data_IF_292055944546
#
_entry.id   IF_292055944546
#
_cell.length_a   1.000
_cell.length_b   1.000
_cell.length_c   1.000
_cell.angle_alpha   90.00
_cell.angle_beta   90.00
_cell.angle_gamma   90.00
#
_symmetry.space_group_name_H-M   'P 1'
#
loop_
_entity.id
_entity.type
_entity.pdbx_description
1 polymer ?
#
# COMPACT_ATOMS: atom_id res chain seq x y z
N UNK A 1 -8.10 -11.58 -4.03
CA UNK A 1 -8.04 -10.53 -2.95
C UNK A 1 -7.63 -11.70 -2.03
N UNK A 2 -7.28 -11.78 -0.70
CA UNK A 2 -6.92 -12.52 0.08
C UNK A 2 -7.45 -11.44 1.52
N UNK A 3 -7.92 -11.65 2.11
CA UNK A 3 -8.05 -10.90 4.06
C UNK A 3 -7.01 -11.56 4.76
N UNK A 4 -6.52 -10.41 5.34
CA UNK A 4 -5.76 -10.68 6.49
C UNK A 4 -5.81 -10.21 8.05
N UNK A 5 -6.39 -11.29 8.77
CA UNK A 5 -6.81 -10.89 10.01
C UNK A 5 -6.12 -11.96 11.69
N UNK A 6 -5.26 -11.97 11.15
CA UNK A 6 -4.11 -12.90 11.24
C UNK A 6 -2.84 -12.48 10.88
N UNK A 7 -1.79 -13.39 11.60
CA UNK A 7 -0.12 -13.60 11.00
C UNK A 7 -0.04 -15.27 11.14
N UNK A 8 -1.08 -15.58 10.64
CA UNK A 8 -0.97 -17.29 10.22
C UNK A 8 -0.18 -17.09 8.36
N UNK A 9 0.53 -17.90 7.98
CA UNK A 9 1.31 -17.75 7.00
C UNK A 9 -0.09 -18.34 6.16
N UNK A 10 0.50 -17.20 4.81
CA UNK A 10 -0.49 -17.67 3.56
C UNK A 10 -0.62 -18.70 2.90
N UNK A 11 -1.81 -19.02 2.40
CA UNK A 11 -1.55 -19.90 1.04
C UNK A 11 0.32 -20.17 0.57
N UNK A 12 0.80 -21.00 0.13
CA UNK A 12 1.86 -21.50 -0.07
C UNK A 12 2.33 -21.20 -1.65
N UNK A 13 1.23 -20.38 -2.70
CA UNK A 13 1.69 -19.95 -3.99
C UNK A 13 1.40 -18.43 -3.65
N UNK A 14 1.67 -17.87 -2.83
CA UNK A 14 1.77 -16.63 -2.05
C UNK A 14 3.04 -16.35 -1.15
N UNK A 15 3.63 -17.10 -0.54
CA UNK A 15 5.22 -17.49 -0.12
C UNK A 15 6.07 -17.12 -0.66
N UNK A 16 7.14 -16.54 -0.03
CA UNK A 16 8.09 -16.14 -1.09
C UNK A 16 7.77 -14.88 -2.04
N UNK A 17 6.70 -14.28 -1.46
CA UNK A 17 6.86 -12.46 -2.27
C UNK A 17 7.77 -11.73 -2.41
N UNK A 18 7.31 -10.49 -3.50
CA UNK A 18 7.97 -9.73 -3.09
C UNK A 18 6.45 -8.55 -2.38
N UNK A 19 6.95 -7.88 -1.38
CA UNK A 19 5.55 -7.03 -1.15
C UNK A 19 6.03 -5.43 -1.17
N UNK A 20 4.76 -5.04 -1.24
CA UNK A 20 4.29 -3.60 -1.22
C UNK A 20 3.35 -2.78 -0.10
N UNK A 21 3.48 -2.19 0.72
CA UNK A 21 2.72 -2.24 1.85
C UNK A 21 2.35 -0.84 1.99
N UNK A 22 0.80 -0.24 2.01
CA UNK A 22 0.41 0.90 1.95
C UNK A 22 -1.21 1.06 2.27
N UNK A 23 -1.45 2.81 2.06
CA UNK A 23 -2.61 2.86 2.29
C UNK A 23 -3.24 2.45 0.74
N UNK A 24 -2.10 3.18 -0.03
CA UNK A 24 -3.05 2.79 -1.55
C UNK A 24 -3.84 3.81 -2.07
N UNK A 25 -4.24 4.50 -1.18
CA UNK A 25 -5.93 5.47 -1.04
C UNK A 25 -5.87 5.97 -2.71
N UNK A 26 -6.47 5.92 -3.42
CA UNK A 26 -6.80 5.97 -4.76
C UNK A 26 -5.79 5.56 -5.82
N UNK A 27 -4.83 4.75 -5.30
CA UNK A 27 -4.28 4.18 -6.42
C UNK A 27 -3.48 4.95 -7.30
N UNK A 28 -3.36 5.99 -7.23
CA UNK A 28 -2.51 7.36 -7.85
C UNK A 28 -1.83 7.26 -8.98
N UNK A 29 -1.28 7.77 -10.03
CA UNK A 29 -0.23 7.20 -10.54
C UNK A 29 1.34 6.90 -10.02
N UNK A 30 2.27 7.42 -8.92
CA UNK A 30 2.97 7.39 -7.85
C UNK A 30 2.59 6.08 -7.30
N UNK A 31 1.61 5.73 -6.67
CA UNK A 31 1.28 3.97 -6.25
C UNK A 31 1.33 3.02 -7.33
N UNK A 32 0.43 3.36 -8.84
CA UNK A 32 1.05 2.33 -9.91
C UNK A 32 1.95 2.37 -10.29
N UNK A 33 2.86 3.42 -10.12
CA UNK A 33 4.44 3.27 -10.60
C UNK A 33 5.34 2.31 -9.76
N UNK A 34 5.43 2.61 -8.24
CA UNK A 34 5.49 1.55 -6.88
C UNK A 34 5.40 0.24 -7.10
N UNK A 35 4.15 -0.50 -7.92
CA UNK A 35 3.16 -1.34 -8.05
C UNK A 35 4.19 -2.00 -9.47
N UNK A 36 4.14 -1.54 -10.23
CA UNK A 36 5.32 -1.80 -11.31
C UNK A 36 6.40 -2.25 -11.18
N UNK A 37 7.15 -1.51 -10.52
CA UNK A 37 8.43 -1.54 -9.66
C UNK A 37 8.77 -3.03 -8.95
N UNK A 38 7.29 -3.12 -8.32
CA UNK A 38 7.34 -4.14 -7.07
C UNK A 38 7.33 -5.85 -7.97
N UNK A 39 6.58 -5.15 -9.12
CA UNK A 39 6.05 -6.58 -10.25
C UNK A 39 6.93 -6.53 -11.06
N UNK A 40 7.97 -5.87 -11.54
CA UNK A 40 9.22 -6.21 -11.87
C UNK A 40 10.40 -6.80 -11.08
N UNK A 41 10.30 -6.76 -9.84
CA UNK A 41 11.58 -6.91 -9.20
C UNK A 41 11.08 -8.56 -8.51
N UNK A 42 9.76 -8.70 -8.50
CA UNK A 42 9.19 -10.25 -8.52
C UNK A 42 9.27 -10.98 -9.38
N UNK A 43 8.96 -10.62 -10.80
CA UNK A 43 9.46 -11.69 -12.26
C UNK A 43 10.74 -11.95 -12.32
N UNK A 44 11.66 -11.27 -11.98
CA UNK A 44 13.08 -11.35 -12.13
C UNK A 44 13.63 -12.44 -11.82
N UNK A 45 12.72 -12.89 -10.83
CA UNK A 45 12.92 -14.18 -9.50
C UNK A 45 11.91 -15.51 -9.49
N UNK A 46 10.59 -15.03 -10.04
CA UNK A 46 9.69 -15.94 -10.30
C UNK A 46 8.69 -16.15 -9.27
N UNK A 47 8.45 -15.06 -8.36
CA UNK A 47 8.16 -14.57 -7.43
C UNK A 47 6.64 -13.64 -7.77
N UNK A 48 6.04 -14.21 -6.60
CA UNK A 48 4.54 -13.07 -6.77
C UNK A 48 4.53 -11.90 -6.12
N UNK A 49 4.11 -10.86 -6.84
CA UNK A 49 3.83 -9.27 -6.29
C UNK A 49 2.98 -9.28 -5.58
N UNK A 50 2.88 -8.77 -4.38
CA UNK A 50 1.99 -8.76 -3.74
C UNK A 50 1.73 -7.21 -2.89
N UNK A 51 0.54 -6.69 -3.50
CA UNK A 51 0.13 -5.27 -2.51
C UNK A 51 -0.56 -5.56 -1.34
N UNK A 52 0.02 -5.05 0.06
CA UNK A 52 -0.63 -5.19 1.17
C UNK A 52 -1.20 -4.09 1.70
N UNK A 53 -3.00 -3.65 1.95
CA UNK A 53 -3.12 -2.43 2.35
C UNK A 53 -4.26 -2.84 3.18
N UNK A 54 -4.78 -1.94 3.82
CA UNK A 54 -5.83 -1.88 5.25
C UNK A 54 -7.48 -1.46 4.64
N UNK A 55 -7.98 -1.86 5.41
CA UNK A 55 -9.71 -2.00 5.42
C UNK A 55 -10.04 -2.03 6.82
N UNK A 56 -10.57 -1.68 7.61
CA UNK A 56 -10.38 0.16 7.33
C UNK A 56 -9.05 1.26 7.33
N UNK A 57 -8.33 1.74 6.48
CA UNK A 57 -7.44 2.59 7.01
C UNK A 57 -7.07 2.64 8.48
N UNK A 58 -5.74 3.33 8.90
CA UNK A 58 -5.10 2.75 9.87
C UNK A 58 -5.50 4.28 11.06
N UNK A 59 -6.09 5.38 10.11
CA UNK A 59 -5.83 6.79 10.44
C UNK A 59 -7.21 6.59 10.58
N UNK A 60 -7.67 6.11 10.36
CA UNK A 60 -9.88 5.84 10.59
C UNK A 60 -10.44 5.57 11.51
N UNK A 61 -8.82 4.03 12.41
CA UNK A 61 -8.92 4.05 13.93
C UNK A 61 -8.12 4.91 14.82
N UNK A 62 -7.37 5.47 14.10
CA UNK A 62 -5.96 6.29 15.08
C UNK A 62 -6.83 7.12 15.58
N UNK A 63 -6.66 7.95 14.38
CA UNK A 63 -7.44 9.41 15.05
C UNK A 63 -8.67 9.69 13.73
N UNK A 64 -9.93 9.39 14.18
CA UNK A 64 -11.06 9.08 13.25
C UNK A 64 -11.50 10.58 13.34
N UNK A 65 -11.34 11.40 13.32
CA UNK A 65 -11.50 13.11 13.47
C UNK A 65 -10.43 13.77 12.40
N UNK A 66 -9.33 12.89 12.45
CA UNK A 66 -8.48 13.47 11.38
C UNK A 66 -8.44 12.73 9.74
N UNK A 67 -9.22 11.60 9.84
CA UNK A 67 -9.61 10.79 9.24
C UNK A 67 -9.57 11.21 7.58
N UNK A 68 -9.03 11.24 6.62
CA UNK A 68 -9.24 11.91 5.24
C UNK A 68 -10.47 10.88 4.76
N UNK A 69 -11.52 11.78 3.66
CA UNK A 69 -12.36 11.03 2.89
C UNK A 69 -11.45 10.35 2.08
N UNK A 70 -11.90 9.00 1.89
CA UNK A 70 -11.63 8.10 1.11
C UNK A 70 -11.08 8.00 -0.43
N UNK A 71 -10.72 7.99 -1.23
CA UNK A 71 -10.54 8.58 -2.61
C UNK A 71 -10.94 7.09 -3.28
N UNK A 72 -11.14 5.67 -2.52
CA UNK A 72 -11.68 4.77 -3.35
C UNK A 72 -12.31 3.94 -2.27
N UNK A 73 -13.25 3.48 -2.60
CA UNK A 73 -13.20 1.97 -1.72
C UNK A 73 -12.32 0.54 -2.03
N UNK A 74 -12.40 -0.22 -1.10
CA UNK A 74 -11.45 -1.58 -0.85
C UNK A 74 -11.62 -2.07 -2.31
N UNK A 75 -12.70 -2.51 -2.58
CA UNK A 75 -12.82 -3.49 -3.69
C UNK A 75 -12.58 -3.33 -5.14
N UNK A 76 -12.89 -1.53 -5.24
CA UNK A 76 -12.20 -0.73 -6.54
C UNK A 76 -10.46 -0.44 -6.11
N UNK A 77 -10.19 -0.12 -4.92
CA UNK A 77 -8.65 -0.23 -4.33
C UNK A 77 -7.80 -1.22 -4.90
N UNK A 78 -8.70 -2.46 -4.36
CA UNK A 78 -7.68 -3.47 -5.10
C UNK A 78 -7.84 -4.14 -6.67
N UNK A 79 -8.91 -4.03 -7.35
CA UNK A 79 -9.21 -3.72 -8.50
C UNK A 79 -8.21 -2.64 -9.39
N UNK A 80 -7.68 -1.76 -8.68
CA UNK A 80 -6.67 -0.88 -9.45
C UNK A 80 -5.34 -1.21 -8.79
N UNK A 81 -4.94 -1.74 -7.75
CA UNK A 81 -3.81 -2.34 -7.72
C UNK A 81 -3.56 -3.81 -8.15
N UNK A 82 -4.38 -4.14 -8.45
CA UNK A 82 -4.15 -5.46 -9.79
C UNK A 82 -3.60 -5.13 -11.46
N UNK A 83 -4.80 -3.66 -11.72
CA UNK A 83 -4.18 -3.07 -12.86
C UNK A 83 -3.01 -2.56 -13.13
N UNK A 84 -2.55 -2.24 -11.57
CA UNK A 84 -1.11 -2.01 -11.47
C UNK A 84 0.19 -2.87 -12.03
N UNK A 85 -0.16 -3.89 -11.49
CA UNK A 85 0.61 -5.24 -11.27
C UNK A 85 1.05 -5.76 -10.71
N UNK A 86 0.06 -5.81 -9.30
CA UNK A 86 0.02 -6.72 -8.23
C UNK A 86 -0.80 -8.04 -8.86
N UNK A 87 0.32 -9.33 -8.45
CA UNK A 87 -0.30 -10.19 -8.46
C UNK A 87 -1.62 -10.98 -7.86
N UNK A 88 -1.58 -10.74 -6.52
CA UNK A 88 -2.82 -10.40 -5.98
C UNK A 88 -2.15 -9.17 -4.23
N UNK A 89 -3.62 -8.77 -3.99
CA UNK A 89 -3.58 -8.14 -2.53
C UNK A 89 -4.25 -8.43 -1.77
N UNK A 90 -3.36 -8.29 -0.86
CA UNK A 90 -3.90 -8.78 0.83
C UNK A 90 -4.38 -7.50 1.54
N UNK A 91 -5.62 -7.55 1.77
CA UNK A 91 -6.74 -6.88 2.61
C UNK A 91 -6.31 -6.56 4.08
N UNK A 92 -5.61 -6.18 4.93
CA UNK A 92 -5.42 -6.46 6.34
C UNK A 92 -6.62 -6.10 7.05
N UNK A 93 -7.97 -6.57 7.28
CA UNK A 93 -9.18 -6.54 8.70
C UNK A 93 -8.26 -5.58 9.84
N UNK A 94 -8.32 -4.05 9.31
CA UNK A 94 -7.73 -3.40 10.58
C UNK A 94 -7.70 -3.17 11.86
N UNK A 95 -7.02 -3.76 12.51
CA UNK A 95 -7.52 -3.76 14.21
C UNK A 95 -5.91 -4.26 15.34
N UNK A 96 -6.81 -3.64 16.78
CA UNK A 96 -5.76 -3.21 17.61
C UNK A 96 -4.64 -4.58 17.53
N UNK A 97 -5.05 -5.70 17.01
CA UNK A 97 -3.39 -6.64 16.99
C UNK A 97 -2.61 -6.41 15.73
N UNK A 98 -3.16 -5.58 14.57
CA UNK A 98 -1.97 -5.14 13.95
C UNK A 98 -1.28 -3.38 14.01
N UNK A 99 -2.42 -2.90 14.52
CA UNK A 99 -1.66 -1.56 14.79
C UNK A 99 -1.11 -1.22 16.47
N UNK A 100 -0.99 -2.40 17.27
CA UNK A 100 -0.24 -2.54 17.94
C UNK A 100 1.24 -2.97 18.41
N UNK A 101 1.49 -3.58 16.91
CA UNK A 101 3.05 -4.12 16.48
C UNK A 101 3.70 -3.00 16.46
N UNK A 102 4.98 -3.03 17.06
CA UNK A 102 6.08 -2.21 16.57
C UNK A 102 6.50 -2.67 15.52
N UNK A 103 7.70 -1.80 14.85
CA UNK A 103 7.91 -1.72 13.90
C UNK A 103 8.92 -3.36 13.58
N UNK A 104 9.51 -4.03 14.22
CA UNK A 104 10.44 -5.27 14.41
C UNK A 104 9.52 -5.83 14.51
N UNK A 105 8.00 -6.09 15.35
CA UNK A 105 7.27 -7.16 15.31
C UNK A 105 6.23 -7.47 14.20
N UNK A 106 6.24 -6.15 13.29
CA UNK A 106 5.72 -6.33 12.18
C UNK A 106 6.79 -7.18 10.79
N UNK A 107 7.81 -6.48 10.94
CA UNK A 107 8.77 -7.04 10.11
C UNK A 107 9.06 -8.65 10.40
N UNK A 108 9.40 -9.14 11.84
CA UNK A 108 9.21 -10.42 11.81
C UNK A 108 8.11 -11.09 11.71
N UNK A 109 6.81 -11.00 12.29
CA UNK A 109 5.47 -11.90 12.40
C UNK A 109 4.74 -11.11 10.90
N UNK A 110 4.77 -10.78 10.02
CA UNK A 110 4.36 -10.62 8.58
C UNK A 110 5.20 -10.46 7.52
N UNK A 111 6.29 -10.20 7.57
CA UNK A 111 7.02 -10.40 6.22
C UNK A 111 8.36 -11.40 6.05
N UNK A 112 9.06 -11.68 7.21
CA UNK A 112 9.45 -13.04 7.25
C UNK A 112 8.14 -13.86 7.84
N UNK A 113 7.69 -14.32 8.33
CA UNK A 113 6.37 -15.00 9.16
C UNK A 113 5.88 -15.41 8.18
N UNK A 114 4.56 -14.47 8.11
CA UNK A 114 3.50 -14.94 7.61
C UNK A 114 3.91 -14.73 6.07
N UNK A 115 4.34 -13.98 5.49
CA UNK A 115 4.84 -14.47 3.82
C UNK A 115 6.50 -14.86 3.42
N UNK A 116 6.81 -14.95 4.30
CA UNK A 116 8.31 -15.21 3.96
C UNK A 116 8.92 -14.45 2.83
N UNK A 117 8.70 -13.23 2.89
CA UNK A 117 8.87 -12.42 1.35
C UNK A 117 10.48 -12.55 1.32
N UNK A 118 10.30 -12.28 -0.22
CA UNK A 118 12.01 -12.62 -0.79
C UNK A 118 12.28 -10.85 -1.13
N UNK A 119 11.37 -9.90 -1.06
CA UNK A 119 12.10 -8.90 -1.30
C UNK A 119 11.00 -7.62 -0.51
N UNK A 120 11.37 -6.31 -0.66
CA UNK A 120 10.09 -5.46 -0.31
C UNK A 120 10.33 -4.14 -1.47
N UNK A 121 9.29 -3.98 -2.36
CA UNK A 121 9.35 -1.98 -2.64
C UNK A 121 8.95 -0.86 -2.32
N UNK A 122 9.31 -0.71 -1.37
CA UNK A 122 8.50 0.85 -0.62
C UNK A 122 8.61 2.78 -1.22
N UNK A 123 7.84 2.79 -0.88
CA UNK A 123 8.05 4.64 -1.42
C UNK A 123 8.78 5.55 -0.40
N UNK A 124 9.94 5.91 -0.32
CA UNK A 124 10.61 6.88 0.03
C UNK A 124 9.77 7.66 1.98
N UNK A 125 8.35 7.85 2.03
CA UNK A 125 8.11 8.60 2.68
C UNK A 125 6.90 7.56 3.71
N UNK A 126 7.46 5.84 3.11
CA UNK A 126 6.90 4.77 3.74
C UNK A 126 7.38 4.43 5.75
N UNK A 127 6.44 4.80 6.33
CA UNK A 127 6.76 4.01 7.77
C UNK A 127 5.90 3.32 8.03
N UNK A 128 5.93 2.73 9.16
CA UNK A 128 5.47 1.58 9.82
C UNK A 128 5.62 1.07 11.02
N UNK A 129 4.92 0.16 11.46
CA UNK A 129 4.59 -0.25 13.18
C UNK A 129 3.82 0.89 14.04
N UNK A 130 3.85 0.59 15.51
CA UNK A 130 2.96 1.43 16.15
C UNK A 130 3.77 2.70 16.16
N UNK A 131 3.04 3.68 16.12
CA UNK A 131 3.80 5.05 16.33
C UNK A 131 4.93 5.66 14.88
N UNK A 132 4.62 5.02 13.94
CA UNK A 132 5.09 5.25 12.70
C UNK A 132 7.38 4.85 13.18
N UNK A 133 7.10 3.36 14.36
CA UNK A 133 8.56 3.84 14.91
C UNK A 133 9.80 2.86 13.88
N UNK A 134 8.82 2.73 12.63
CA UNK A 134 10.44 2.26 11.32
C UNK A 134 9.97 3.02 10.15
N UNK A 135 11.06 3.19 9.27
CA UNK A 135 10.94 3.76 8.11
C UNK A 135 11.96 2.86 7.01
N UNK A 136 11.61 3.57 5.89
CA UNK A 136 12.63 2.99 4.75
C UNK A 136 14.28 3.14 4.70
N UNK A 137 14.47 3.66 5.75
CA UNK A 137 15.98 3.00 6.47
C UNK A 137 16.21 2.00 6.86
N UNK A 138 15.51 2.35 7.84
CA UNK A 138 15.74 0.98 9.16
C UNK A 138 15.09 -0.60 8.53
N UNK A 139 13.97 0.03 8.06
CA UNK A 139 13.42 -1.57 6.63
C UNK A 139 14.59 -2.01 5.89
N UNK A 140 15.61 -0.68 5.14
CA UNK A 140 16.37 -0.98 4.19
C UNK A 140 17.84 -2.16 5.07
N UNK A 141 17.85 -1.66 6.36
CA UNK A 141 18.74 -2.32 6.95
C UNK A 141 18.39 -3.60 7.85
N UNK A 142 16.96 -3.97 8.06
CA UNK A 142 16.70 -5.42 8.48
C UNK A 142 16.46 -6.08 7.32
N UNK A 143 15.93 -5.95 5.99
CA UNK A 143 16.05 -6.15 4.74
C UNK A 143 17.98 -6.97 4.68
N UNK A 144 18.52 -6.17 4.40
CA UNK A 144 19.97 -6.68 4.18
C UNK A 144 20.01 -8.00 5.11
N UNK A 145 20.13 -7.37 6.74
CA UNK A 145 20.11 -8.30 7.69
C UNK A 145 19.62 -9.67 7.65
N UNK A 146 18.38 -9.48 6.82
CA UNK A 146 17.33 -11.08 6.74
C UNK A 146 17.59 -11.68 5.43
N UNK A 147 19.25 -10.75 4.47
CA UNK A 147 18.86 -11.90 3.51
C UNK A 147 17.45 -11.08 2.26
N UNK A 148 16.66 -10.23 2.38
CA UNK A 148 15.60 -9.68 1.23
C UNK A 148 16.22 -8.56 0.46
N UNK A 149 15.60 -8.32 -0.59
CA UNK A 149 15.98 -7.53 -1.76
C UNK A 149 15.14 -6.73 -1.24
N UNK A 150 15.73 -5.25 -1.26
CA UNK A 150 14.67 -3.82 -0.69
C UNK A 150 14.67 -2.95 -2.24
N UNK A 151 14.03 -2.30 -2.35
CA UNK A 151 13.70 -1.64 -2.97
C UNK A 151 13.43 0.20 -2.61
N UNK A 152 13.37 1.12 -2.67
CA UNK A 152 12.88 2.15 -2.35
C UNK A 152 12.33 2.74 -3.77
N UNK A 153 11.26 3.11 -4.08
CA UNK A 153 10.60 3.79 -5.42
C UNK A 153 11.01 4.77 -5.44
N UNK A 154 11.00 5.41 -6.80
CA UNK A 154 11.11 6.61 -6.67
C UNK A 154 9.75 7.47 -6.70
N UNK A 155 9.57 9.18 -5.95
CA UNK A 155 8.40 10.17 -5.84
C UNK A 155 8.12 9.77 -7.54
N UNK A 156 6.78 9.98 -7.79
CA UNK A 156 6.35 10.14 -9.15
C UNK A 156 5.58 11.93 -8.96
N UNK A 157 6.25 12.99 -9.97
CA UNK A 157 5.73 14.06 -10.45
C UNK A 157 5.45 13.96 -11.40
N UNK A 158 4.04 15.45 -11.69
CA UNK A 158 3.32 15.62 -12.70
C UNK A 158 3.43 17.34 -12.62
N UNK A 159 3.89 17.76 -13.68
CA UNK A 159 3.79 19.57 -13.64
C UNK A 159 4.49 19.99 -12.86
N UNK A 160 6.10 19.58 -12.73
CA UNK A 160 7.07 19.34 -11.36
C UNK A 160 6.72 19.23 -9.71
N UNK A 161 5.60 19.05 -9.65
CA UNK A 161 5.31 18.48 -8.20
C UNK A 161 4.52 16.80 -7.81
N UNK A 162 4.87 16.61 -6.56
CA UNK A 162 4.60 15.61 -5.97
C UNK A 162 3.10 14.99 -6.46
N UNK A 163 2.89 13.73 -6.61
CA UNK A 163 1.86 12.88 -7.16
C UNK A 163 1.27 12.51 -5.51
N UNK A 164 0.41 12.86 -4.86
CA UNK A 164 -0.34 12.10 -3.50
C UNK A 164 -1.48 12.32 -3.22
N UNK A 165 -2.15 11.22 -2.55
CA UNK A 165 -3.38 11.56 -2.10
C UNK A 165 -3.99 12.87 -1.18
N UNK A 166 -2.89 13.45 -0.37
CA UNK A 166 -3.44 14.92 -0.08
C UNK A 166 -3.23 15.27 -1.17
N UNK A 167 -2.71 15.74 -2.07
CA UNK A 167 -2.90 16.50 -3.28
C UNK A 167 -3.72 16.07 -4.15
N UNK A 168 -4.34 15.23 -4.31
CA UNK A 168 -5.47 14.48 -5.36
C UNK A 168 -6.95 15.28 -4.35
N UNK A 169 -6.88 15.00 -3.02
CA UNK A 169 -8.08 15.49 -2.32
C UNK A 169 -8.29 17.16 -2.38
N UNK A 170 -7.08 17.63 -2.23
CA UNK A 170 -7.08 19.16 -2.30
C UNK A 170 -7.78 19.54 -3.88
N UNK A 171 -7.47 18.97 -4.79
CA UNK A 171 -7.69 18.73 -6.26
C UNK A 171 -9.44 18.94 -6.26
N UNK A 172 -9.98 17.73 -5.92
CA UNK A 172 -11.04 17.43 -5.82
C UNK A 172 -12.31 18.47 -4.62
N UNK A 173 -11.90 18.81 -3.80
CA UNK A 173 -12.03 19.81 -2.96
C UNK A 173 -12.51 21.42 -3.55
N UNK A 174 -11.42 21.39 -4.50
CA UNK A 174 -11.68 22.74 -5.61
C UNK A 174 -12.33 22.83 -6.68
N UNK A 175 -12.85 21.32 -6.90
CA UNK A 175 -13.49 21.48 -7.78
C UNK A 175 -12.31 21.21 -9.23
N UNK A 176 -11.56 20.84 -9.17
CA UNK A 176 -10.87 20.21 -10.04
C UNK A 176 -10.19 19.01 -11.01
N UNK A 177 -11.36 18.65 -11.21
CA UNK A 177 -11.73 17.71 -11.43
C UNK A 177 -10.87 16.37 -12.32
N UNK A 178 -10.39 17.30 -13.81
CA UNK A 178 -9.54 17.03 -14.72
C UNK A 178 -8.57 16.74 -14.36
N UNK A 179 -7.75 18.27 -12.92
CA UNK A 179 -6.26 17.61 -12.42
C UNK A 179 -5.97 16.87 -11.57
N UNK A 180 -7.33 16.43 -10.83
CA UNK A 180 -7.02 15.46 -10.24
C UNK A 180 -7.16 14.10 -10.83
N UNK A 181 -8.20 13.81 -12.22
CA UNK A 181 -7.94 12.77 -12.77
C UNK A 181 -6.35 12.30 -13.75
N UNK A 182 -5.63 13.63 -13.83
CA UNK A 182 -4.33 13.30 -14.33
C UNK A 182 -3.36 12.93 -13.41
N UNK A 183 -3.72 13.25 -11.88
CA UNK A 183 -2.91 12.58 -11.16
C UNK A 183 -3.10 11.22 -10.76
N UNK A 184 -4.49 10.66 -11.10
CA UNK A 184 -4.85 9.57 -10.89
C UNK A 184 -4.91 8.59 -11.88
N UNK A 185 -4.16 9.15 -13.22
CA UNK A 185 -4.38 8.74 -14.65
C UNK A 185 -5.88 7.64 -14.82
N UNK A 186 -6.81 8.39 -14.76
CA UNK A 186 -8.45 8.23 -15.02
C UNK A 186 -9.39 9.17 -13.83
N UNK A 187 -10.41 9.24 -14.66
CA UNK A 187 -11.36 10.08 -13.87
C UNK A 187 -11.78 9.42 -12.40
N UNK A 188 -12.27 10.54 -11.30
CA UNK A 188 -12.24 10.11 -9.85
C UNK A 188 -13.63 9.50 -9.64
N UNK A 189 -13.92 8.81 -9.31
CA UNK A 189 -15.61 8.14 -8.89
C UNK A 189 -15.88 8.05 -7.84
N UNK A 190 -17.70 8.00 -7.59
CA UNK A 190 -18.06 7.58 -6.37
C UNK A 190 -19.14 6.87 -6.19
N UNK A 191 -19.10 6.07 -5.70
CA UNK A 191 -20.60 4.90 -5.67
C UNK A 191 -21.29 5.38 -4.07
N UNK A 192 -22.79 5.42 -4.43
CA UNK A 192 -23.69 5.34 -3.39
C UNK A 192 -24.90 4.67 -3.89
N UNK A 193 -25.74 4.38 -2.87
CA UNK A 193 -27.42 3.95 -3.45
C UNK A 193 -27.80 5.07 -3.47
N UNK A 194 -28.72 5.19 -4.30
CA UNK A 194 -29.74 5.79 -4.70
C UNK A 194 -30.73 5.81 -4.25
N UNK A 195 -31.11 7.32 -3.48
CA UNK A 195 -32.47 6.92 -2.14
C UNK A 195 -33.13 7.78 -2.71
N UNK A 196 -34.15 7.65 -2.19
CA UNK A 196 -35.41 8.16 -2.48
C UNK A 196 -36.08 9.49 -1.69
#
# INVERSE_FOLDING_TARGET
MITLDSFAPVPEPLRGAFLAVGNFDGVHRGHAHLIARLRARADAVGAPALALTFDPQPVALLRPEKAPVPLTWTERKVALLKQAGATEVGVFRTGRWLLNLTAREFFERVVLGQFAARGMVEGLTFGFGRDRGGDAQILATWCAEAGLEFEVAAPTEIDGQLVSSTRIRGLLAEGRVEAAARLLGRPHRLRGVVVR
#
